data_IF_847574196238
#
_entry.id   IF_847574196238
#
_cell.length_a   1.000
_cell.length_b   1.000
_cell.length_c   1.000
_cell.angle_alpha   90.00
_cell.angle_beta   90.00
_cell.angle_gamma   90.00
#
_symmetry.space_group_name_H-M   'P 1'
#
loop_
_entity.id
_entity.type
_entity.pdbx_description
1 polymer ?
#
# COMPACT_ATOMS: atom_id res chain seq x y z
N UNK A 1 21.74 -6.79 -1.23
CA UNK A 1 21.33 -6.68 -1.66
C UNK A 1 21.10 -6.28 -1.67
N UNK A 2 21.36 -5.99 -1.47
CA UNK A 2 20.89 -5.39 -2.04
C UNK A 2 21.03 -4.22 -2.82
N UNK A 3 21.24 -4.41 -2.91
CA UNK A 3 21.00 -3.05 -3.55
C UNK A 3 21.10 -3.12 -4.83
N UNK A 4 21.11 -3.38 -4.59
CA UNK A 4 21.02 -3.26 -5.70
C UNK A 4 19.92 -2.73 -5.86
N UNK A 5 19.88 -2.61 -5.47
CA UNK A 5 18.95 -2.22 -5.90
C UNK A 5 19.47 -1.10 -6.32
N UNK A 6 19.90 -0.50 -6.01
CA UNK A 6 19.30 0.06 -6.38
C UNK A 6 19.26 0.30 -7.22
N UNK A 7 19.69 0.09 -7.42
CA UNK A 7 19.22 0.51 -7.91
C UNK A 7 18.68 0.94 -8.87
N UNK A 8 18.44 0.67 -8.46
CA UNK A 8 18.12 0.89 -8.95
C UNK A 8 17.53 1.73 -10.06
N UNK A 9 17.83 1.20 -8.82
CA UNK A 9 17.48 2.52 -9.63
C UNK A 9 17.38 2.79 -10.32
N UNK A 10 17.54 2.98 -10.33
CA UNK A 10 17.36 3.39 -11.30
C UNK A 10 16.98 3.66 -12.03
N UNK A 11 16.79 3.48 -11.73
CA UNK A 11 16.37 3.62 -12.30
C UNK A 11 15.87 4.71 -12.96
N UNK A 12 15.86 4.41 -12.88
CA UNK A 12 15.54 5.40 -13.09
C UNK A 12 15.66 5.80 -13.95
N UNK A 13 15.45 5.74 -14.02
CA UNK A 13 15.25 6.01 -14.82
C UNK A 13 14.98 6.88 -15.60
N UNK A 14 15.46 6.20 -15.49
CA UNK A 14 14.69 6.57 -16.53
C UNK A 14 14.52 6.84 -16.80
N UNK A 15 14.48 7.10 -16.91
CA UNK A 15 13.56 7.66 -17.46
C UNK A 15 13.19 8.14 -18.23
N UNK A 16 13.41 8.57 -17.93
CA UNK A 16 13.23 9.91 -18.68
C UNK A 16 11.91 9.72 -19.96
N UNK A 17 12.72 8.58 -21.08
CA UNK A 17 11.42 8.62 -21.67
C UNK A 17 9.87 8.20 -20.84
N UNK A 18 10.48 8.24 -19.88
CA UNK A 18 9.34 7.38 -19.48
C UNK A 18 8.31 8.33 -18.59
N UNK A 19 8.60 9.60 -18.73
CA UNK A 19 8.28 10.59 -18.36
C UNK A 19 6.63 10.17 -19.56
N UNK A 20 6.12 10.28 -20.30
CA UNK A 20 5.35 10.12 -21.23
C UNK A 20 4.47 8.53 -20.39
N UNK A 21 5.37 7.69 -20.13
CA UNK A 21 4.35 6.61 -19.77
C UNK A 21 4.30 7.12 -18.34
N UNK A 22 4.54 7.42 -17.56
CA UNK A 22 4.43 7.92 -15.83
C UNK A 22 2.78 8.83 -16.39
N UNK A 23 2.74 9.93 -17.43
CA UNK A 23 1.53 10.59 -17.79
C UNK A 23 0.37 10.25 -17.67
N UNK A 24 0.71 8.98 -18.22
CA UNK A 24 -0.53 8.17 -18.71
C UNK A 24 -1.19 7.15 -17.49
N UNK A 25 0.17 7.13 -16.48
CA UNK A 25 -0.28 6.18 -15.53
C UNK A 25 -1.03 7.18 -14.30
N UNK A 26 -0.65 8.19 -14.36
CA UNK A 26 -1.38 9.34 -13.32
C UNK A 26 -2.67 9.14 -13.47
N UNK A 27 -3.22 9.70 -15.24
CA UNK A 27 -4.40 9.66 -15.58
C UNK A 27 -4.74 8.78 -15.10
N UNK A 28 -4.78 7.41 -14.76
CA UNK A 28 -5.64 6.39 -14.35
C UNK A 28 -6.33 6.28 -13.06
N UNK A 29 -6.25 7.27 -12.19
CA UNK A 29 -6.66 7.63 -10.83
C UNK A 29 -7.72 8.10 -10.98
N UNK A 30 -9.13 7.60 -10.41
CA UNK A 30 -10.30 7.98 -10.11
C UNK A 30 -9.77 9.75 -9.81
N UNK A 31 -11.12 10.15 -9.64
CA UNK A 31 -11.70 11.15 -9.37
C UNK A 31 -11.88 11.25 -7.61
N UNK A 32 -12.65 10.17 -7.29
CA UNK A 32 -12.29 10.03 -5.63
C UNK A 32 -10.73 10.26 -5.41
N UNK A 33 -10.09 8.99 -5.95
CA UNK A 33 -8.50 8.95 -5.73
C UNK A 33 -7.71 9.87 -5.54
N UNK A 34 -8.34 11.18 -6.43
CA UNK A 34 -7.26 12.23 -6.80
C UNK A 34 -8.27 13.47 -5.56
N UNK A 35 -9.41 13.58 -5.13
CA UNK A 35 -9.69 14.03 -3.96
C UNK A 35 -9.26 13.68 -2.67
N UNK A 36 -8.97 12.08 -2.67
CA UNK A 36 -8.70 12.01 -1.44
C UNK A 36 -7.14 11.42 -1.37
N UNK A 37 -5.53 11.66 -1.43
CA UNK A 37 -4.72 11.22 -1.90
C UNK A 37 -4.03 10.54 -0.69
N UNK A 38 -4.30 10.88 0.83
CA UNK A 38 -4.17 10.25 2.12
C UNK A 38 -4.63 8.66 2.02
N UNK A 39 -5.92 8.72 1.66
CA UNK A 39 -6.39 7.87 1.71
C UNK A 39 -6.40 6.31 0.61
N UNK A 40 -6.32 7.23 -0.34
CA UNK A 40 -5.43 6.42 -1.40
C UNK A 40 -4.17 5.27 -0.90
N UNK A 41 -3.18 6.71 -0.84
CA UNK A 41 -2.09 6.09 -0.05
C UNK A 41 -2.17 4.59 0.83
N UNK A 42 -3.33 5.07 1.95
CA UNK A 42 -3.35 3.90 2.72
C UNK A 42 -3.74 2.73 1.92
N UNK A 43 -4.77 2.74 0.91
CA UNK A 43 -5.50 1.97 0.84
C UNK A 43 -4.75 1.41 -0.44
N UNK A 44 -3.80 2.07 -1.34
CA UNK A 44 -2.91 1.34 -2.16
C UNK A 44 -1.89 0.08 -1.50
N UNK A 45 -1.41 0.99 -0.30
CA UNK A 45 -0.50 -0.28 0.59
C UNK A 45 -1.36 -1.68 0.96
N UNK A 46 -2.54 -1.40 1.29
CA UNK A 46 -3.46 -2.69 1.70
C UNK A 46 -3.49 -3.52 0.30
N UNK A 47 -3.93 -3.16 -0.45
CA UNK A 47 -3.87 -3.87 -1.58
C UNK A 47 -2.48 -4.41 -1.64
N UNK A 48 -1.63 -4.07 -2.05
CA UNK A 48 -0.49 -4.42 -2.21
C UNK A 48 0.49 -5.36 -1.35
N UNK A 49 -0.52 -5.14 0.52
CA UNK A 49 -0.11 -6.05 0.86
C UNK A 49 -0.77 -7.45 0.92
N UNK A 50 -2.14 -6.98 0.29
CA UNK A 50 -2.73 -8.67 0.32
C UNK A 50 -2.44 -9.20 -1.29
N UNK A 51 -1.13 -8.44 -2.35
CA UNK A 51 -1.02 -9.60 -2.92
C UNK A 51 0.37 -9.93 -2.53
N UNK A 52 0.83 -9.28 -1.87
CA UNK A 52 2.36 -10.38 -1.05
C UNK A 52 1.95 -11.40 -0.08
N UNK A 53 0.68 -11.18 0.62
CA UNK A 53 0.07 -12.01 1.39
C UNK A 53 0.10 -13.37 0.48
N UNK A 54 -0.49 -13.15 -0.77
CA UNK A 54 -0.48 -14.55 -1.68
C UNK A 54 0.11 -14.87 -2.07
N UNK A 55 0.88 -14.40 -2.77
CA UNK A 55 2.36 -14.32 -3.39
C UNK A 55 3.05 -15.64 -2.64
N UNK A 56 3.14 -15.11 -1.00
CA UNK A 56 3.76 -15.79 0.08
C UNK A 56 3.25 -17.13 0.37
N UNK A 57 2.10 -16.94 0.15
CA UNK A 57 1.01 -18.51 0.56
C UNK A 57 1.94 -19.27 -1.01
N UNK A 58 1.92 -19.01 -1.98
CA UNK A 58 2.08 -19.27 -2.87
C UNK A 58 3.27 -20.25 -2.70
N UNK A 59 4.33 -19.36 -2.26
CA UNK A 59 5.37 -19.71 -2.46
C UNK A 59 6.04 -20.73 -1.30
N UNK A 60 4.98 -20.92 -0.07
CA UNK A 60 4.76 -21.87 1.00
C UNK A 60 6.17 -20.72 2.12
N UNK A 61 5.55 -19.58 1.93
CA UNK A 61 6.60 -18.80 2.99
C UNK A 61 5.28 -18.66 4.39
N UNK A 62 4.21 -18.29 3.90
CA UNK A 62 3.00 -18.22 4.99
C UNK A 62 1.95 -19.31 4.55
N UNK A 63 1.83 -19.91 6.03
CA UNK A 63 0.45 -20.93 5.96
C UNK A 63 -0.40 -19.99 5.99
N UNK A 64 -1.25 -20.82 5.34
CA UNK A 64 -3.29 -20.29 5.21
C UNK A 64 -3.80 -19.89 6.76
N UNK A 65 -3.09 -19.90 7.60
CA UNK A 65 -3.10 -19.65 9.17
C UNK A 65 -2.83 -18.32 9.71
N UNK A 66 -1.47 -18.37 9.06
CA UNK A 66 -0.74 -17.09 8.98
C UNK A 66 -1.41 -15.97 8.39
N UNK A 67 -1.65 -16.41 7.13
CA UNK A 67 -2.15 -15.54 5.68
C UNK A 67 -3.53 -14.79 6.22
N UNK A 68 -4.37 -15.95 7.06
CA UNK A 68 -5.85 -15.22 7.55
C UNK A 68 -5.79 -14.06 8.55
N UNK A 69 -4.54 -14.43 9.53
CA UNK A 69 -4.28 -13.12 10.36
C UNK A 69 -4.17 -12.08 9.62
N UNK A 70 -3.39 -12.06 8.95
CA UNK A 70 -2.43 -10.79 8.28
C UNK A 70 -3.42 -10.31 7.32
N UNK A 71 -4.53 -11.04 6.81
CA UNK A 71 -5.80 -10.73 5.99
C UNK A 71 -6.62 -9.64 6.84
N UNK A 72 -6.56 -10.25 7.93
CA UNK A 72 -7.76 -9.87 9.42
C UNK A 72 -7.20 -8.31 9.44
N UNK A 73 -5.80 -8.61 9.83
CA UNK A 73 -5.06 -7.61 10.31
C UNK A 73 -4.75 -5.48 9.22
N UNK A 74 -4.85 -6.19 8.02
CA UNK A 74 -5.31 -5.19 6.77
C UNK A 74 -6.92 -5.10 6.48
N UNK A 75 -8.08 -6.10 6.85
CA UNK A 75 -9.05 -5.87 7.19
C UNK A 75 -9.48 -4.48 8.11
N UNK A 76 -9.17 -4.64 9.43
CA UNK A 76 -8.68 -3.93 10.69
C UNK A 76 -8.46 -2.76 10.42
N UNK A 77 -7.37 -2.52 9.20
CA UNK A 77 -6.74 -0.86 9.45
C UNK A 77 -7.74 -0.26 8.49
N UNK A 78 -8.10 -0.97 7.17
CA UNK A 78 -8.83 -0.95 6.48
C UNK A 78 -10.27 0.00 7.26
N UNK A 79 -11.03 -0.73 7.82
CA UNK A 79 -12.14 -0.14 8.76
C UNK A 79 -11.92 0.70 9.78
N UNK A 80 -10.59 0.88 10.28
CA UNK A 80 -10.37 2.03 11.12
C UNK A 80 -9.80 3.02 10.07
N UNK A 81 -9.64 3.49 9.40
CA UNK A 81 -9.97 4.35 8.14
C UNK A 81 -10.92 5.18 7.66
N UNK A 82 -11.58 3.75 7.57
CA UNK A 82 -13.22 4.21 7.02
C UNK A 82 -13.44 4.90 8.52
N UNK A 83 -13.64 4.56 9.44
CA UNK A 83 -14.01 5.52 10.43
C UNK A 83 -13.10 6.77 10.95
N UNK A 84 -12.29 6.91 11.12
CA UNK A 84 -11.58 8.02 10.38
C UNK A 84 -11.94 9.23 9.85
N UNK A 85 -12.37 8.55 8.78
CA UNK A 85 -12.84 9.14 7.27
C UNK A 85 -14.10 9.84 7.73
N UNK A 86 -14.92 9.01 8.43
CA UNK A 86 -16.05 9.53 8.30
C UNK A 86 -16.30 10.26 9.59
N UNK A 87 -15.34 11.26 9.89
CA UNK A 87 -15.21 12.10 11.32
C UNK A 87 -14.50 13.14 10.73
N UNK A 88 -13.79 13.10 9.11
CA UNK A 88 -13.52 14.05 9.02
C UNK A 88 -14.10 14.60 7.58
N UNK A 89 -15.30 14.30 7.05
CA UNK A 89 -16.08 14.68 5.94
C UNK A 89 -15.55 13.94 4.40
N UNK A 90 -15.07 12.39 4.92
CA UNK A 90 -14.72 11.58 4.16
C UNK A 90 -13.27 11.49 3.51
N UNK A 91 -12.43 12.68 4.23
CA UNK A 91 -10.81 12.43 4.22
C UNK A 91 -10.18 12.13 5.86
N UNK A 92 -9.10 11.85 5.49
CA UNK A 92 -8.37 11.48 6.78
C UNK A 92 -7.07 12.57 7.35
N UNK A 93 -6.85 13.06 8.14
CA UNK A 93 -5.80 13.83 8.74
C UNK A 93 -4.36 13.03 8.23
N UNK A 94 -3.69 14.04 8.42
CA UNK A 94 -1.91 13.79 7.83
C UNK A 94 -1.43 12.62 9.28
N UNK A 95 -2.05 12.94 10.24
CA UNK A 95 -1.60 12.35 11.75
C UNK A 95 -2.45 10.74 11.54
N UNK A 96 -3.79 11.30 11.11
CA UNK A 96 -4.31 9.74 11.08
C UNK A 96 -3.26 8.66 10.30
N UNK A 97 -3.23 8.90 8.43
CA UNK A 97 -2.53 9.00 7.90
C UNK A 97 -1.37 8.36 8.31
N UNK A 98 -0.09 8.78 9.24
CA UNK A 98 0.43 8.29 9.62
C UNK A 98 0.47 7.05 10.77
N UNK A 99 -0.94 7.14 12.24
CA UNK A 99 -1.25 6.00 12.60
C UNK A 99 -1.47 4.29 11.38
N UNK A 100 -2.33 4.97 10.41
CA UNK A 100 -2.54 3.87 9.83
C UNK A 100 -1.18 2.98 8.94
N UNK A 101 -0.22 4.01 8.79
CA UNK A 101 1.06 3.31 8.19
C UNK A 101 1.78 2.35 8.85
N UNK A 102 1.74 3.24 10.43
CA UNK A 102 2.62 2.62 10.91
C UNK A 102 2.04 1.10 11.53
N UNK A 103 0.53 0.99 11.06
CA UNK A 103 0.17 -0.53 11.58
C UNK A 103 0.31 -0.82 10.43
N UNK A 104 0.34 -0.26 9.04
CA UNK A 104 0.92 -1.33 7.74
C UNK A 104 1.96 -1.94 7.97
N UNK A 105 2.93 -0.77 8.77
CA UNK A 105 4.14 -1.49 8.48
C UNK A 105 4.33 -2.61 9.48
N UNK A 106 3.54 -2.50 10.40
CA UNK A 106 4.09 -3.98 11.29
C UNK A 106 3.49 -5.28 10.33
N UNK A 107 2.10 -4.76 10.06
CA UNK A 107 1.47 -5.68 9.00
C UNK A 107 2.55 -6.28 7.80
N UNK A 108 3.25 -5.66 6.98
CA UNK A 108 4.31 -5.78 6.43
C UNK A 108 5.53 -6.82 7.12
N UNK A 109 5.95 -6.22 7.84
CA UNK A 109 6.94 -6.74 8.45
C UNK A 109 6.66 -8.32 8.94
N UNK A 110 5.66 -8.84 9.13
CA UNK A 110 4.67 -10.18 9.17
C UNK A 110 4.63 -10.72 8.32
N UNK A 111 4.44 -10.42 6.84
CA UNK A 111 4.57 -10.64 5.45
C UNK A 111 6.00 -11.35 5.14
N UNK A 112 6.84 -10.22 5.10
CA UNK A 112 8.30 -10.65 5.20
C UNK A 112 9.27 -10.49 4.48
N UNK A 113 8.39 -10.38 3.11
CA UNK A 113 8.96 -9.97 2.16
C UNK A 113 8.37 -9.10 0.74
#
# INVERSE_FOLDING_TARGET
MKSLRTVLTVAAVTMSLAGLTTTALADTDTQWQKNHPRREQVNNRLANQNKRIHREVKQGDLSKAQAAKLHKADHQIRKEERIMASQNGGHITKAEQKVLNQQENKVSQQIGK
#
